data_IF_804729286607
#
_entry.id   IF_804729286607
#
_cell.length_a   1.000
_cell.length_b   1.000
_cell.length_c   1.000
_cell.angle_alpha   90.00
_cell.angle_beta   90.00
_cell.angle_gamma   90.00
#
_symmetry.space_group_name_H-M   'P 1'
#
loop_
_entity.id
_entity.type
_entity.pdbx_description
1 polymer ?
#
# COMPACT_ATOMS: atom_id res chain seq x y z
N UNK A 1 -1.48 4.96 3.81
CA UNK A 1 -1.91 4.16 2.50
C UNK A 1 -2.40 2.76 2.48
N UNK A 2 -3.42 2.92 1.83
CA UNK A 2 -4.24 1.59 1.54
C UNK A 2 -4.07 0.49 0.18
N UNK A 3 -3.47 -0.44 -0.28
CA UNK A 3 -3.56 -1.02 -1.06
C UNK A 3 -4.97 -1.86 -1.17
N UNK A 4 -4.74 -2.44 -2.71
CA UNK A 4 -5.95 -3.45 -2.92
C UNK A 4 -5.80 -4.66 -2.38
N UNK A 5 -6.79 -5.37 -2.13
CA UNK A 5 -6.57 -6.43 -2.11
C UNK A 5 -6.28 -7.83 -2.32
N UNK A 6 -6.15 -7.47 -3.85
CA UNK A 6 -5.73 -8.34 -5.35
C UNK A 6 -4.72 -7.83 -5.71
N UNK A 7 -4.41 -8.59 -6.80
CA UNK A 7 -3.08 -7.99 -7.29
C UNK A 7 -3.39 -8.93 -8.89
N UNK A 8 -3.01 -8.06 -10.58
CA UNK A 8 -3.11 -7.83 -11.28
C UNK A 8 -1.72 -9.43 -12.11
N UNK A 9 -1.58 -10.06 -13.07
CA UNK A 9 -0.76 -10.65 -13.89
C UNK A 9 -0.57 -9.83 -15.22
N UNK A 10 0.26 -10.03 -15.75
CA UNK A 10 0.80 -9.77 -17.15
C UNK A 10 -0.12 -9.85 -18.51
N UNK A 11 -1.00 -11.17 -18.44
CA UNK A 11 -2.10 -11.58 -18.85
C UNK A 11 -3.70 -11.02 -18.53
N UNK A 12 -3.52 -10.09 -17.54
CA UNK A 12 -4.71 -9.69 -16.88
C UNK A 12 -5.54 -10.53 -16.02
N UNK A 13 -5.13 -11.08 -15.33
CA UNK A 13 -5.19 -12.34 -14.21
C UNK A 13 -5.36 -11.92 -13.30
N UNK A 14 -6.76 -11.73 -12.48
CA UNK A 14 -7.12 -11.27 -10.99
C UNK A 14 -6.23 -12.44 -9.85
N UNK A 15 -5.75 -11.92 -8.54
CA UNK A 15 -5.33 -12.85 -8.09
C UNK A 15 -5.41 -12.15 -6.55
N UNK A 16 -5.64 -13.21 -5.73
CA UNK A 16 -6.19 -12.05 -4.51
C UNK A 16 -4.89 -12.39 -3.69
N UNK A 17 -4.55 -11.42 -2.82
CA UNK A 17 -3.42 -11.41 -2.08
C UNK A 17 -3.90 -11.98 -0.88
N UNK A 18 -3.00 -13.43 -0.34
CA UNK A 18 -3.06 -14.59 0.52
C UNK A 18 -2.14 -14.48 1.97
N UNK A 19 -2.12 -13.17 2.40
CA UNK A 19 -1.05 -13.02 3.74
C UNK A 19 -2.11 -12.39 4.83
N UNK A 20 -1.50 -12.06 5.97
CA UNK A 20 -1.56 -10.55 7.13
C UNK A 20 -0.97 -9.67 6.15
N UNK A 21 -1.83 -9.44 5.33
CA UNK A 21 -1.54 -8.14 4.53
C UNK A 21 -1.14 -6.54 5.33
N UNK A 22 -1.02 -6.43 6.53
CA UNK A 22 -1.11 -5.43 7.31
C UNK A 22 0.32 -5.22 8.07
N UNK A 23 1.11 -5.15 7.64
CA UNK A 23 3.00 -5.14 8.33
C UNK A 23 2.93 -3.77 7.57
N UNK A 24 2.82 -2.80 8.03
CA UNK A 24 3.62 -1.36 8.30
C UNK A 24 4.89 -1.41 8.89
N UNK A 25 5.76 -1.61 7.98
CA UNK A 25 7.11 -1.52 8.38
C UNK A 25 7.78 -0.48 8.51
N UNK A 26 7.86 -0.12 9.71
CA UNK A 26 9.03 1.00 9.72
C UNK A 26 10.23 1.74 10.16
N UNK A 27 10.83 1.45 8.37
CA UNK A 27 12.11 1.46 8.11
C UNK A 27 12.55 2.70 8.57
N UNK A 28 13.16 2.56 9.71
CA UNK A 28 14.47 3.74 10.46
C UNK A 28 15.32 3.97 9.41
N UNK A 29 15.77 4.85 8.78
CA UNK A 29 16.85 5.57 7.66
C UNK A 29 17.76 6.28 8.31
N UNK A 30 19.08 6.58 8.50
CA UNK A 30 19.76 7.33 10.00
C UNK A 30 19.45 8.81 9.48
N UNK A 31 18.79 9.10 8.64
CA UNK A 31 18.42 10.68 8.51
C UNK A 31 16.63 10.94 8.34
N UNK A 32 15.62 10.04 8.25
CA UNK A 32 14.30 10.05 8.21
C UNK A 32 13.38 8.73 8.35
N UNK A 33 12.40 8.59 9.42
CA UNK A 33 11.76 7.44 9.53
C UNK A 33 10.56 7.34 7.85
N UNK A 34 11.00 6.21 7.20
CA UNK A 34 10.95 6.23 5.74
C UNK A 34 9.69 5.35 6.11
N UNK A 35 8.43 5.84 6.42
CA UNK A 35 6.97 4.81 6.76
C UNK A 35 7.05 3.71 5.19
N UNK A 36 7.79 2.57 4.90
CA UNK A 36 7.73 1.42 3.89
C UNK A 36 6.49 0.49 3.93
N UNK A 37 5.83 0.08 2.91
CA UNK A 37 5.01 -1.01 2.69
C UNK A 37 5.44 -1.95 2.13
N UNK A 38 5.34 -2.92 2.98
CA UNK A 38 5.64 -4.25 2.10
C UNK A 38 4.63 -5.10 1.86
N UNK A 39 4.90 -5.43 0.68
CA UNK A 39 3.80 -6.44 0.12
C UNK A 39 4.28 -8.14 -0.13
N UNK A 40 4.19 -8.93 0.52
CA UNK A 40 3.72 -10.26 -0.01
C UNK A 40 2.82 -10.59 -1.11
N UNK A 41 3.35 -10.88 -2.41
CA UNK A 41 1.83 -11.58 -3.23
C UNK A 41 1.87 -13.29 -2.75
N UNK A 42 2.55 -13.77 -1.79
CA UNK A 42 2.28 -15.00 -1.78
C UNK A 42 3.20 -15.82 -2.62
N UNK A 43 3.48 -17.30 -2.18
CA UNK A 43 4.78 -17.69 -2.83
C UNK A 43 4.10 -18.21 -4.40
N UNK A 44 3.01 -18.50 -4.77
CA UNK A 44 2.22 -18.87 -5.85
C UNK A 44 2.75 -17.39 -7.52
N UNK A 45 3.25 -16.24 -6.54
CA UNK A 45 3.40 -15.40 -7.24
C UNK A 45 4.21 -15.51 -8.16
N UNK A 46 5.52 -16.51 -7.58
CA UNK A 46 6.40 -16.63 -8.53
C UNK A 46 6.11 -17.36 -9.94
N UNK A 47 4.89 -18.49 -10.12
CA UNK A 47 4.54 -18.95 -11.44
C UNK A 47 3.63 -18.63 -12.53
N UNK A 48 3.33 -16.97 -11.67
CA UNK A 48 2.30 -16.11 -12.66
C UNK A 48 3.23 -14.94 -13.57
N UNK A 49 2.35 -14.52 -14.49
CA UNK A 49 2.76 -14.22 -15.48
C UNK A 49 3.66 -12.67 -15.48
N UNK A 50 4.78 -12.12 -15.03
CA UNK A 50 5.78 -10.64 -14.65
C UNK A 50 5.30 -10.09 -15.77
N UNK A 51 4.85 -8.60 -15.65
CA UNK A 51 5.08 -8.34 -14.26
C UNK A 51 3.91 -8.24 -13.38
N UNK A 52 3.92 -8.12 -12.04
CA UNK A 52 2.70 -8.19 -11.31
C UNK A 52 2.44 -6.96 -10.27
N UNK A 53 1.01 -6.66 -10.90
CA UNK A 53 0.68 -4.76 -10.34
C UNK A 53 -0.28 -5.11 -9.47
N UNK A 54 -0.26 -4.05 -8.67
CA UNK A 54 -0.84 -3.52 -7.37
C UNK A 54 -1.59 -2.54 -7.42
N UNK A 55 -3.04 -2.30 -7.20
CA UNK A 55 -3.55 -1.10 -7.19
C UNK A 55 -3.43 -0.25 -6.14
N UNK A 56 -3.19 1.07 -5.72
CA UNK A 56 -3.23 1.69 -5.05
C UNK A 56 -4.70 2.20 -4.73
N UNK A 57 -5.33 2.10 -3.26
CA UNK A 57 -6.75 2.29 -3.44
C UNK A 57 -6.81 3.66 -2.69
N UNK A 58 -6.01 4.01 -1.69
CA UNK A 58 -6.10 5.13 -1.10
C UNK A 58 -4.45 5.84 -0.25
N UNK A 59 -4.13 7.00 -1.25
CA UNK A 59 -2.33 7.05 -0.77
C UNK A 59 -2.60 8.01 0.40
N UNK A 60 -2.24 8.40 1.46
CA UNK A 60 -1.91 9.66 2.42
C UNK A 60 -2.04 10.94 1.92
N UNK A 61 -2.66 11.71 1.83
CA UNK A 61 -2.14 12.91 1.53
C UNK A 61 -2.26 13.67 2.57
N UNK A 62 -0.63 14.38 2.66
CA UNK A 62 -0.29 15.23 4.01
C UNK A 62 -1.02 16.64 3.54
N UNK A 63 -1.27 17.02 2.52
CA UNK A 63 -1.48 18.47 2.29
C UNK A 63 -3.22 18.72 2.43
N UNK A 64 -3.95 17.13 2.41
CA UNK A 64 -5.67 17.41 2.87
C UNK A 64 -6.03 17.32 3.83
N UNK A 65 -4.93 16.60 5.14
CA UNK A 65 -5.15 15.93 6.32
C UNK A 65 -4.72 17.13 7.26
N UNK A 66 -3.80 17.85 6.97
CA UNK A 66 -3.20 18.73 8.14
C UNK A 66 -4.17 20.49 7.90
N UNK A 67 -5.32 20.29 7.20
CA UNK A 67 -5.55 21.69 7.17
C UNK A 67 -7.52 21.58 7.28
N UNK A 68 -7.68 20.71 8.66
CA UNK A 68 -8.92 20.98 9.40
C UNK A 68 -8.46 21.95 10.28
N UNK A 69 -8.49 23.34 10.65
CA UNK A 69 -8.85 24.25 11.37
C UNK A 69 -10.18 24.50 11.69
N UNK A 70 -10.29 23.48 12.95
CA UNK A 70 -11.96 23.85 13.68
C UNK A 70 -11.67 25.40 14.26
N UNK A 71 -12.56 26.32 13.35
CA UNK A 71 -12.85 27.58 12.98
C UNK A 71 -14.28 27.61 14.92
N UNK A 72 -13.80 27.62 16.06
CA UNK A 72 -14.30 27.96 17.21
C UNK A 72 -15.19 29.47 16.92
N UNK A 73 -16.27 29.39 16.44
CA UNK A 73 -17.23 31.24 17.08
C UNK A 73 -17.69 31.11 18.43
N UNK A 74 -16.63 32.71 19.14
CA UNK A 74 -16.88 32.54 20.27
C UNK A 74 -18.39 33.40 20.42
#
# INVERSE_FOLDING_TARGET
>A
MRLADSFTDAKGGVHPIRGDNDYSSRTLSDESTIEGYAVSFGKEAQDYPQPLTIAIERYWNPILESQTLELHAK
#
